data_IF_195374114413
#
_entry.id   IF_195374114413
#
_cell.length_a   1.000
_cell.length_b   1.000
_cell.length_c   1.000
_cell.angle_alpha   90.00
_cell.angle_beta   90.00
_cell.angle_gamma   90.00
#
_symmetry.space_group_name_H-M   'P 1'
#
loop_
_entity.id
_entity.type
_entity.pdbx_description
1 polymer ?
#
# COMPACT_ATOMS: atom_id res chain seq x y z
N UNK A 1 -23.90 10.83 3.95
CA UNK A 1 -23.24 9.80 4.46
C UNK A 1 -21.60 9.92 3.73
N UNK A 2 -21.57 10.16 2.30
CA UNK A 2 -20.43 10.88 1.46
C UNK A 2 -19.33 11.65 2.46
N UNK A 3 -20.13 12.51 3.18
CA UNK A 3 -19.05 13.79 4.29
C UNK A 3 -18.93 13.69 5.60
N UNK A 4 -19.86 12.46 5.98
CA UNK A 4 -18.91 11.94 7.33
C UNK A 4 -17.48 11.02 6.82
N UNK A 5 -17.56 10.26 5.77
CA UNK A 5 -16.62 9.52 5.44
C UNK A 5 -15.10 10.58 5.02
N UNK A 6 -15.42 11.60 4.17
CA UNK A 6 -14.40 12.52 3.90
C UNK A 6 -13.69 13.42 5.28
N UNK A 7 -14.50 13.60 5.95
CA UNK A 7 -13.83 13.73 7.29
C UNK A 7 -12.90 12.97 7.79
N UNK A 8 -13.41 11.40 8.17
CA UNK A 8 -12.77 10.66 8.93
C UNK A 8 -11.39 10.10 7.94
N UNK A 9 -11.75 10.70 6.33
CA UNK A 9 -10.38 10.35 5.69
C UNK A 9 -9.34 11.65 5.82
N UNK A 10 -10.07 12.69 5.79
CA UNK A 10 -9.42 14.03 5.88
C UNK A 10 -8.40 13.99 7.42
N UNK A 11 -8.97 13.16 8.68
CA UNK A 11 -8.36 13.88 9.76
C UNK A 11 -7.67 12.60 9.99
N UNK A 12 -7.35 10.98 9.42
CA UNK A 12 -6.63 9.75 9.40
C UNK A 12 -5.52 11.09 8.03
N UNK A 13 -5.67 11.08 7.16
CA UNK A 13 -4.74 11.89 5.96
C UNK A 13 -3.52 12.36 6.80
N UNK A 14 -4.20 13.56 7.82
CA UNK A 14 -3.26 14.45 8.78
C UNK A 14 -2.41 14.26 9.92
N UNK A 15 -2.68 12.80 10.55
CA UNK A 15 -2.27 12.63 11.54
C UNK A 15 -1.05 11.51 10.55
N UNK A 16 -1.55 11.11 9.37
CA UNK A 16 -1.06 9.99 8.34
C UNK A 16 0.77 10.87 7.94
N UNK A 17 0.18 11.98 7.26
CA UNK A 17 1.10 12.74 7.27
C UNK A 17 2.27 13.79 7.79
N UNK A 18 1.45 13.50 9.37
CA UNK A 18 2.25 14.04 10.30
C UNK A 18 3.78 12.36 10.50
N UNK A 19 3.11 11.67 10.82
CA UNK A 19 3.63 10.68 11.24
C UNK A 19 4.95 9.76 10.56
N UNK A 20 4.59 10.17 8.95
CA UNK A 20 5.39 9.95 7.73
C UNK A 20 6.70 10.98 7.30
N UNK A 21 6.14 12.35 7.64
CA UNK A 21 7.34 13.58 7.58
C UNK A 21 8.68 13.07 7.98
N UNK A 22 8.93 12.40 8.77
CA UNK A 22 10.45 12.14 9.17
C UNK A 22 10.94 11.00 8.13
N UNK A 23 10.50 10.86 7.53
CA UNK A 23 10.14 8.75 6.35
C UNK A 23 11.10 9.36 5.25
N UNK A 24 12.04 9.28 4.41
CA UNK A 24 12.45 9.70 3.52
C UNK A 24 11.38 8.73 2.81
N UNK A 25 11.03 9.15 1.13
CA UNK A 25 9.61 8.79 0.89
C UNK A 25 10.00 7.27 0.37
N UNK A 26 10.82 6.66 0.08
CA UNK A 26 11.50 5.86 -0.54
C UNK A 26 11.37 4.36 0.57
N UNK A 27 12.13 5.12 1.98
CA UNK A 27 12.03 4.06 2.96
C UNK A 27 10.65 3.76 3.54
N UNK A 28 9.71 4.77 3.79
CA UNK A 28 8.31 4.90 3.92
C UNK A 28 7.83 4.30 3.47
N UNK A 29 7.67 4.10 1.97
CA UNK A 29 7.30 3.29 1.12
C UNK A 29 7.75 1.77 0.99
N UNK A 30 8.93 1.50 1.03
CA UNK A 30 9.17 0.30 1.71
C UNK A 30 9.28 -0.44 2.62
N UNK A 31 8.93 0.30 3.90
CA UNK A 31 8.15 -0.05 5.35
C UNK A 31 6.55 -0.79 4.76
N UNK A 32 6.31 0.55 4.74
CA UNK A 32 4.67 -0.08 3.83
C UNK A 32 4.52 -0.99 3.30
N UNK A 33 5.15 -1.60 2.23
CA UNK A 33 5.61 -3.03 1.70
C UNK A 33 5.75 -3.86 2.41
N UNK A 34 6.54 -3.93 3.33
CA UNK A 34 7.05 -5.15 4.45
C UNK A 34 5.65 -5.15 5.03
N UNK A 35 5.20 -4.20 5.91
CA UNK A 35 4.04 -4.10 6.55
C UNK A 35 2.74 -5.40 5.80
N UNK A 36 2.72 -4.60 4.23
CA UNK A 36 1.66 -5.57 3.59
C UNK A 36 1.97 -7.15 3.74
N UNK A 37 2.99 -7.48 3.43
CA UNK A 37 3.68 -8.87 3.51
C UNK A 37 3.66 -9.27 4.95
N UNK A 38 3.86 -8.60 5.87
CA UNK A 38 4.00 -9.02 7.28
C UNK A 38 1.93 -9.24 7.40
N UNK A 39 1.33 -9.01 6.94
CA UNK A 39 -0.08 -8.70 7.21
C UNK A 39 -0.83 -10.04 6.27
N UNK A 40 -0.01 -10.17 4.83
CA UNK A 40 -0.60 -11.30 4.21
C UNK A 40 -0.32 -12.69 4.43
N UNK A 41 1.29 -12.78 5.60
CA UNK A 41 1.38 -13.99 5.92
C UNK A 41 0.59 -14.47 7.24
N UNK A 42 0.33 -13.24 8.00
CA UNK A 42 -0.89 -12.90 9.23
C UNK A 42 -2.05 -14.00 8.98
N UNK A 43 -2.86 -13.31 7.62
CA UNK A 43 -3.73 -13.93 6.81
C UNK A 43 -4.10 -15.40 6.36
N UNK A 44 -2.54 -15.46 5.78
CA UNK A 44 -2.16 -16.75 5.17
C UNK A 44 -2.22 -17.31 6.21
N UNK A 45 -1.86 -17.63 7.51
CA UNK A 45 -1.49 -18.52 9.05
C UNK A 45 -2.91 -18.35 9.87
N UNK A 46 -3.99 -17.38 9.33
CA UNK A 46 -5.11 -17.38 9.89
C UNK A 46 -5.95 -19.09 9.89
N UNK A 47 -5.92 -19.70 9.21
CA UNK A 47 -6.21 -20.79 8.27
C UNK A 47 -5.82 -22.51 10.00
N UNK A 48 -4.82 -22.04 10.72
CA UNK A 48 -3.93 -22.42 11.71
C UNK A 48 -4.48 -22.39 12.97
N UNK A 49 -5.21 -21.17 13.11
CA UNK A 49 -5.27 -20.52 14.62
C UNK A 49 -7.17 -21.31 14.64
N UNK A 50 -6.83 -21.90 16.03
CA UNK A 50 -8.52 -21.99 16.25
C UNK A 50 -9.66 -20.94 16.61
N UNK A 51 -10.69 -21.56 16.01
CA UNK A 51 -11.59 -20.69 15.83
C UNK A 51 -11.99 -19.26 17.00
N UNK A 52 -12.05 -19.93 18.41
CA UNK A 52 -11.71 -19.10 19.58
C UNK A 52 -10.56 -17.86 19.43
N UNK A 53 -9.47 -18.12 18.64
CA UNK A 53 -8.78 -17.10 18.76
C UNK A 53 -8.53 -16.27 17.24
N UNK A 54 -9.66 -16.89 16.38
CA UNK A 54 -9.34 -16.06 15.13
C UNK A 54 -9.70 -14.48 15.25
N UNK A 55 -11.27 -14.42 15.84
CA UNK A 55 -10.85 -12.81 16.08
C UNK A 55 -10.30 -11.83 16.29
N UNK A 56 -9.72 -11.73 17.69
CA UNK A 56 -8.36 -11.20 18.01
C UNK A 56 -6.91 -11.36 17.04
N UNK A 57 -6.58 -12.02 16.45
CA UNK A 57 -5.79 -12.59 15.54
C UNK A 57 -6.08 -11.43 14.42
N UNK A 58 -7.25 -11.53 13.81
CA UNK A 58 -7.49 -11.32 11.99
C UNK A 58 -7.59 -9.73 12.74
N UNK A 59 -8.28 -9.15 13.60
CA UNK A 59 -7.93 -7.55 14.25
C UNK A 59 -6.54 -7.27 14.69
N UNK A 60 -5.29 -8.23 14.80
CA UNK A 60 -4.24 -7.79 15.41
C UNK A 60 -3.76 -7.56 13.62
N UNK A 61 -3.99 -8.88 12.83
CA UNK A 61 -3.81 -8.55 11.11
C UNK A 61 -4.23 -7.00 10.39
N UNK A 62 -5.35 -6.31 11.12
CA UNK A 62 -6.02 -5.62 10.45
C UNK A 62 -5.15 -4.11 11.38
N UNK A 63 -4.54 -4.10 11.99
CA UNK A 63 -3.50 -3.09 12.44
C UNK A 63 -2.33 -3.26 11.42
N UNK A 64 -1.85 -4.01 11.17
CA UNK A 64 -0.51 -3.97 9.84
C UNK A 64 -1.40 -3.68 8.98
N UNK A 65 -2.32 -3.85 8.45
CA UNK A 65 -2.71 -3.47 7.29
C UNK A 65 -3.25 -1.98 7.15
N UNK A 66 -3.71 -1.51 8.14
CA UNK A 66 -4.16 -0.15 8.40
C UNK A 66 -2.67 0.89 8.25
N UNK A 67 -1.72 0.03 9.20
CA UNK A 67 -0.34 0.96 9.82
C UNK A 67 0.32 0.87 8.07
N UNK A 68 0.36 0.29 6.81
CA UNK A 68 0.93 0.15 5.96
C UNK A 68 0.17 1.17 4.90
N UNK A 69 -1.03 0.51 5.25
CA UNK A 69 -2.32 1.99 4.30
C UNK A 69 -1.54 3.39 4.54
N UNK A 70 -2.03 3.66 5.79
CA UNK A 70 -1.56 5.10 6.35
C UNK A 70 -0.28 5.41 6.12
N UNK A 71 0.46 4.96 5.80
CA UNK A 71 2.19 5.01 5.34
C UNK A 71 2.00 5.23 3.77
N UNK A 72 1.53 4.13 3.20
CA UNK A 72 1.45 4.28 1.75
C UNK A 72 0.80 5.61 1.34
N UNK A 73 -0.52 5.43 1.44
CA UNK A 73 -1.50 6.20 0.77
C UNK A 73 -0.78 7.83 0.80
N UNK A 74 -0.17 9.26 1.78
CA UNK A 74 0.18 10.11 1.74
C UNK A 74 1.76 9.90 0.80
N UNK A 75 2.35 8.98 0.45
CA UNK A 75 3.70 8.90 -0.17
C UNK A 75 3.64 8.63 -1.10
N UNK A 76 2.51 7.53 -1.72
CA UNK A 76 2.34 7.46 -2.88
C UNK A 76 1.78 8.67 -3.85
N UNK A 77 0.82 9.14 -3.12
CA UNK A 77 0.46 10.76 -4.04
C UNK A 77 1.22 11.83 -3.67
N UNK A 78 2.46 12.25 -2.81
CA UNK A 78 3.37 12.92 -2.87
C UNK A 78 4.27 12.27 -3.86
N UNK A 79 4.78 11.30 -4.27
CA UNK A 79 5.71 10.84 -5.35
C UNK A 79 5.22 10.86 -6.84
N UNK A 80 3.96 10.49 -7.25
CA UNK A 80 2.73 11.47 -7.86
C UNK A 80 2.80 12.49 -8.30
N UNK A 81 2.69 13.11 -7.57
CA UNK A 81 2.74 15.10 -7.54
C UNK A 81 4.31 15.17 -7.70
N UNK A 82 5.38 14.95 -7.27
CA UNK A 82 6.49 15.14 -7.54
C UNK A 82 7.66 14.19 -8.77
N UNK A 83 6.56 13.50 -9.63
CA UNK A 83 7.11 13.18 -10.74
C UNK A 83 6.41 13.49 -12.23
N UNK A 84 5.13 14.46 -12.01
CA UNK A 84 4.35 14.89 -12.66
C UNK A 84 5.28 16.37 -13.04
N UNK A 85 5.40 16.62 -14.60
CA UNK A 85 5.76 18.25 -15.07
C UNK A 85 4.79 18.88 -14.47
N UNK A 86 5.08 20.58 -14.57
CA UNK A 86 4.01 21.36 -14.17
C UNK A 86 3.05 21.80 -15.08
N UNK A 87 3.25 21.45 -16.39
CA UNK A 87 2.14 22.06 -17.67
C UNK A 87 1.56 20.43 -17.97
N UNK A 88 2.20 19.50 -17.27
CA UNK A 88 1.01 18.02 -17.77
C UNK A 88 0.44 16.99 -15.96
N UNK A 89 0.32 17.81 -15.27
CA UNK A 89 -0.05 17.20 -13.99
C UNK A 89 -1.20 16.99 -13.84
N UNK A 90 -2.26 17.56 -14.68
CA UNK A 90 -3.36 16.94 -14.15
C UNK A 90 -4.00 15.35 -15.42
N UNK A 91 -2.80 15.27 -16.20
CA UNK A 91 -2.62 14.00 -16.77
C UNK A 91 -2.16 12.85 -16.35
N UNK A 92 -0.73 13.23 -15.80
CA UNK A 92 -0.09 12.21 -14.84
C UNK A 92 -1.15 11.69 -13.30
N UNK A 93 -1.62 12.80 -12.62
CA UNK A 93 -2.64 12.23 -12.13
C UNK A 93 -3.86 11.25 -12.19
N UNK A 94 -4.30 11.68 -13.75
CA UNK A 94 -5.36 10.55 -14.66
C UNK A 94 -4.67 9.24 -14.28
N UNK A 95 -3.92 9.34 -15.06
CA UNK A 95 -3.36 7.83 -15.18
C UNK A 95 -2.55 7.16 -13.83
N UNK A 96 -2.49 7.95 -12.87
CA UNK A 96 -1.96 7.80 -11.46
C UNK A 96 -3.53 6.87 -10.53
N UNK A 97 -4.66 7.53 -11.08
CA UNK A 97 -5.92 6.60 -10.68
C UNK A 97 -6.59 5.97 -11.48
N UNK A 98 -6.62 5.77 -13.02
CA UNK A 98 -6.61 4.89 -13.48
C UNK A 98 -6.02 3.25 -12.97
N UNK A 99 -4.76 3.43 -12.61
CA UNK A 99 -4.04 2.34 -12.46
C UNK A 99 -4.94 1.73 -10.95
N UNK A 100 -5.32 2.01 -10.23
CA UNK A 100 -5.99 2.07 -9.14
C UNK A 100 -7.37 1.84 -9.89
N UNK A 101 -8.16 2.50 -10.43
CA UNK A 101 -9.12 2.11 -11.23
C UNK A 101 -9.21 0.17 -11.65
N UNK A 102 -8.56 0.18 -12.30
CA UNK A 102 -7.73 -1.23 -13.02
C UNK A 102 -7.52 -1.90 -12.07
N UNK A 103 -7.04 -2.17 -11.00
CA UNK A 103 -6.11 -3.00 -9.88
C UNK A 103 -7.99 -3.62 -9.16
N UNK A 104 -8.75 -2.40 -9.01
CA UNK A 104 -10.21 -2.79 -8.01
C UNK A 104 -11.03 -3.18 -9.16
N UNK A 105 -10.70 -3.46 -10.61
CA UNK A 105 -11.51 -4.47 -11.59
C UNK A 105 -10.74 -5.47 -11.67
N UNK A 106 -9.93 -5.94 -11.72
CA UNK A 106 -9.08 -6.78 -11.45
C UNK A 106 -8.52 -8.09 -10.14
N UNK A 107 -8.80 -6.88 -9.26
CA UNK A 107 -8.78 -7.58 -7.66
C UNK A 107 -10.00 -9.21 -7.21
N UNK A 108 -11.03 -8.72 -7.49
CA UNK A 108 -12.05 -9.94 -7.97
C UNK A 108 -11.79 -11.19 -8.60
N UNK A 109 -11.77 -10.55 -9.53
CA UNK A 109 -11.57 -11.94 -10.57
C UNK A 109 -9.95 -12.71 -9.89
N UNK A 110 -9.11 -12.12 -9.50
CA UNK A 110 -8.01 -12.01 -9.18
C UNK A 110 -8.02 -13.05 -8.17
N UNK A 111 -8.47 -12.22 -7.02
CA UNK A 111 -9.17 -13.29 -5.72
C UNK A 111 -10.07 -14.68 -5.81
N UNK A 112 -11.05 -14.57 -6.91
CA UNK A 112 -11.57 -15.86 -6.91
C UNK A 112 -11.64 -16.97 -7.50
N UNK A 113 -10.02 -16.36 -8.59
CA UNK A 113 -9.73 -17.72 -9.51
C UNK A 113 -8.43 -18.47 -8.24
N UNK A 114 -7.70 -17.25 -7.40
CA UNK A 114 -6.62 -18.20 -6.63
C UNK A 114 -7.12 -18.45 -5.43
N UNK A 115 -8.47 -18.16 -4.86
CA UNK A 115 -9.42 -19.24 -3.94
C UNK A 115 -10.00 -20.31 -4.26
N UNK A 116 -10.25 -20.40 -5.42
CA UNK A 116 -10.52 -21.88 -6.14
C UNK A 116 -9.39 -22.62 -5.97
N UNK A 117 -8.29 -22.22 -5.46
CA UNK A 117 -7.11 -23.39 -5.53
C UNK A 117 -6.61 -23.10 -4.17
N UNK A 118 -7.41 -22.72 -3.21
CA UNK A 118 -7.15 -22.98 -2.06
C UNK A 118 -7.37 -21.97 -1.23
N UNK A 119 -7.39 -21.58 0.18
CA UNK A 119 -7.98 -20.56 1.03
C UNK A 119 -7.05 -19.79 0.99
N UNK A 120 -5.34 -20.27 1.47
CA UNK A 120 -4.03 -19.58 1.72
C UNK A 120 -3.90 -18.80 0.47
N UNK A 121 -4.43 -19.61 -0.44
CA UNK A 121 -3.23 -19.34 -2.07
C UNK A 121 -3.33 -17.45 -2.39
N UNK A 122 -4.67 -16.66 -1.94
CA UNK A 122 -4.77 -15.18 -2.91
C UNK A 122 -3.85 -14.42 -1.49
N UNK A 123 -3.29 -14.93 -0.26
CA UNK A 123 -2.68 -14.43 0.97
C UNK A 123 -1.52 -14.31 0.21
N UNK A 124 -0.79 -15.47 0.20
CA UNK A 124 0.52 -15.85 -0.25
C UNK A 124 0.81 -15.00 -1.68
N UNK A 125 0.06 -15.02 -3.02
CA UNK A 125 0.25 -14.16 -4.14
C UNK A 125 -0.15 -12.46 -3.89
N UNK A 126 -0.87 -12.15 -3.02
CA UNK A 126 -0.33 -10.47 -2.21
C UNK A 126 0.80 -10.50 -1.69
N UNK A 127 1.22 -11.45 -1.08
CA UNK A 127 2.42 -11.62 -0.42
C UNK A 127 3.66 -11.23 -1.19
N UNK A 128 3.61 -12.00 -2.38
CA UNK A 128 4.72 -12.07 -3.45
C UNK A 128 4.87 -10.92 -4.57
N UNK A 129 3.41 -10.22 -4.48
CA UNK A 129 3.08 -9.10 -5.25
C UNK A 129 3.78 -7.75 -4.72
N UNK A 130 2.92 -7.98 -3.42
CA UNK A 130 3.67 -6.63 -2.38
C UNK A 130 5.15 -6.73 -2.07
N UNK A 131 5.77 -8.01 -2.16
CA UNK A 131 7.77 -8.34 -2.16
C UNK A 131 7.81 -7.51 -3.18
N UNK A 132 7.43 -7.94 -4.05
CA UNK A 132 7.87 -7.73 -5.39
C UNK A 132 7.89 -5.98 -5.91
N UNK A 133 6.86 -5.37 -5.56
CA UNK A 133 6.30 -3.67 -5.41
C UNK A 133 7.80 -3.41 -4.29
N UNK A 134 7.84 -4.14 -3.10
CA UNK A 134 8.91 -3.35 -2.36
C UNK A 134 10.27 -3.82 -2.91
N UNK A 135 10.78 -4.58 -3.56
CA UNK A 135 12.21 -4.59 -4.23
C UNK A 135 12.00 -3.43 -4.95
N UNK A 136 10.98 -3.43 -6.04
CA UNK A 136 11.24 -2.39 -7.25
C UNK A 136 11.29 -0.67 -6.91
N UNK A 137 10.46 -0.91 -5.78
CA UNK A 137 10.59 0.66 -5.04
C UNK A 137 12.07 1.00 -4.40
N UNK A 138 12.44 -0.23 -3.87
CA UNK A 138 13.75 -0.10 -3.35
C UNK A 138 15.21 -0.17 -4.21
N UNK A 139 14.91 -0.63 -5.63
CA UNK A 139 15.92 -0.62 -6.67
C UNK A 139 15.88 0.31 -7.51
N UNK A 140 14.76 1.18 -7.26
CA UNK A 140 14.09 2.80 -7.83
C UNK A 140 14.94 3.78 -6.79
N UNK A 141 15.33 3.49 -5.40
CA UNK A 141 15.75 4.56 -4.68
C UNK A 141 17.46 5.24 -4.83
N UNK A 142 17.79 4.38 -5.23
CA UNK A 142 19.47 4.97 -6.15
C UNK A 142 19.55 5.64 -7.14
N UNK A 143 18.59 5.34 -8.36
CA UNK A 143 18.21 6.07 -9.42
C UNK A 143 17.97 7.60 -8.76
N UNK A 144 17.15 7.73 -8.00
CA UNK A 144 16.12 9.42 -7.21
C UNK A 144 17.10 9.46 -6.39
N UNK A 145 18.02 8.84 -5.55
CA UNK A 145 19.22 9.62 -4.82
C UNK A 145 19.72 10.48 -6.07
N UNK A 146 20.33 10.03 -7.07
CA UNK A 146 21.01 10.55 -7.67
C UNK A 146 20.97 11.42 -8.53
N UNK A 147 19.85 11.65 -8.86
CA UNK A 147 19.02 13.08 -9.42
C UNK A 147 19.02 14.01 -8.31
N UNK A 148 18.60 13.72 -6.95
CA UNK A 148 18.26 14.76 -5.99
C UNK A 148 19.47 15.13 -5.96
N UNK A 149 21.02 14.94 -5.52
CA UNK A 149 22.45 15.32 -6.06
C UNK A 149 23.04 16.29 -6.83
N UNK A 150 21.89 16.27 -7.87
CA UNK A 150 22.43 17.13 -9.20
C UNK A 150 21.49 18.09 -9.17
N UNK A 151 20.56 18.34 -8.25
CA UNK A 151 19.46 19.71 -7.99
C UNK A 151 20.19 20.89 -6.96
N UNK A 152 21.65 20.32 -6.27
CA UNK A 152 22.50 21.25 -5.08
C UNK A 152 23.91 21.55 -5.89
#
# INVERSE_FOLDING_TARGET
MLTANMILLASGQALAVRLVRPLSRARGLALAGVLWVAWALVYAAALRVPAAALVPYLLLGMIFYAAADLIHAPLSNALSAAAAPPAQRGRYLAVYQYSFAFANILAPTFFTALHARGPAVPWLALAALAAVATTAIWSLNDPLKAREKIKI
#
